data_IF_339782291844
#
_entry.id   IF_339782291844
#
_cell.length_a   1.000
_cell.length_b   1.000
_cell.length_c   1.000
_cell.angle_alpha   90.00
_cell.angle_beta   90.00
_cell.angle_gamma   90.00
#
_symmetry.space_group_name_H-M   'P 1'
#
loop_
_entity.id
_entity.type
_entity.pdbx_description
1 polymer ?
2 non-polymer ?
3 non-polymer ?
4 non-polymer ?
5 water ?
#
# COMPACT_ATOMS: atom_id res chain seq x y z
N UNK A 2 3.38 1.25 19.70
CA UNK A 2 4.08 1.71 18.51
C UNK A 2 3.51 1.03 17.26
N UNK A 3 3.16 1.82 16.25
CA UNK A 3 2.62 1.26 15.02
C UNK A 3 3.69 0.73 14.11
N UNK A 4 3.34 -0.32 13.37
CA UNK A 4 4.17 -0.78 12.27
C UNK A 4 3.49 -0.40 10.96
N UNK A 5 4.18 0.40 10.16
CA UNK A 5 3.69 0.85 8.87
C UNK A 5 4.53 0.20 7.79
N UNK A 6 3.88 -0.38 6.79
CA UNK A 6 4.61 -0.98 5.68
C UNK A 6 4.18 -0.35 4.37
N UNK A 7 5.13 0.17 3.61
CA UNK A 7 4.83 0.60 2.26
C UNK A 7 5.15 -0.51 1.26
N UNK A 8 4.26 -0.71 0.29
CA UNK A 8 4.50 -1.63 -0.81
C UNK A 8 4.39 -0.89 -2.12
N UNK A 9 5.48 -0.84 -2.88
CA UNK A 9 5.47 -0.11 -4.15
C UNK A 9 5.75 -1.08 -5.30
N UNK A 10 5.03 -0.92 -6.41
CA UNK A 10 4.98 -1.96 -7.41
C UNK A 10 5.37 -1.63 -8.84
N UNK A 11 6.19 -0.61 -9.03
CA UNK A 11 6.66 -0.33 -10.38
C UNK A 11 7.76 -1.33 -10.74
N UNK A 12 7.72 -1.87 -11.96
CA UNK A 12 8.82 -2.73 -12.41
C UNK A 12 9.96 -1.89 -12.97
N UNK A 13 9.81 -0.57 -12.90
CA UNK A 13 10.78 0.32 -13.51
C UNK A 13 11.81 0.79 -12.49
N UNK A 14 13.06 0.89 -12.93
CA UNK A 14 14.11 1.44 -12.07
C UNK A 14 13.91 2.96 -11.99
N UNK A 15 14.31 3.55 -10.87
CA UNK A 15 14.09 4.97 -10.66
C UNK A 15 12.59 5.32 -10.67
N UNK A 16 11.82 4.61 -9.86
CA UNK A 16 10.36 4.74 -9.81
C UNK A 16 9.89 6.02 -9.12
N UNK A 17 9.12 6.83 -9.83
CA UNK A 17 8.43 7.96 -9.21
C UNK A 17 7.43 7.47 -8.17
N UNK A 18 6.75 6.37 -8.48
CA UNK A 18 5.80 5.77 -7.55
C UNK A 18 6.47 5.39 -6.23
N UNK A 19 7.69 4.85 -6.31
CA UNK A 19 8.44 4.49 -5.11
C UNK A 19 8.77 5.74 -4.28
N UNK A 20 9.12 6.82 -4.97
CA UNK A 20 9.43 8.07 -4.28
C UNK A 20 8.18 8.62 -3.58
N UNK A 21 7.04 8.45 -4.22
CA UNK A 21 5.79 8.92 -3.62
C UNK A 21 5.47 8.08 -2.38
N UNK A 22 5.67 6.77 -2.47
CA UNK A 22 5.39 5.90 -1.34
C UNK A 22 6.37 6.22 -0.20
N UNK A 23 7.62 6.50 -0.55
CA UNK A 23 8.61 6.82 0.47
C UNK A 23 8.25 8.14 1.15
N UNK A 24 7.80 9.12 0.37
CA UNK A 24 7.36 10.38 0.96
C UNK A 24 6.22 10.15 1.96
N UNK A 25 5.24 9.36 1.57
CA UNK A 25 4.10 9.09 2.42
C UNK A 25 4.53 8.37 3.70
N UNK A 26 5.44 7.41 3.57
CA UNK A 26 5.89 6.66 4.73
C UNK A 26 6.60 7.59 5.71
N UNK A 27 7.48 8.43 5.19
CA UNK A 27 8.19 9.40 6.04
C UNK A 27 7.21 10.38 6.73
N UNK A 28 6.21 10.83 5.98
CA UNK A 28 5.22 11.79 6.48
C UNK A 28 4.53 11.19 7.69
N UNK A 29 4.07 9.95 7.56
CA UNK A 29 3.41 9.27 8.67
C UNK A 29 4.33 9.08 9.87
N UNK A 30 5.55 8.61 9.62
CA UNK A 30 6.49 8.35 10.71
C UNK A 30 6.90 9.63 11.45
N UNK A 31 6.92 10.76 10.74
CA UNK A 31 7.26 12.04 11.36
C UNK A 31 6.18 12.53 12.33
N UNK A 32 5.00 11.93 12.28
CA UNK A 32 3.87 12.48 13.02
C UNK A 32 3.15 11.49 13.93
N UNK A 33 3.69 10.29 14.08
CA UNK A 33 3.07 9.27 14.92
C UNK A 33 4.16 8.41 15.55
N UNK A 34 3.83 7.66 16.59
CA UNK A 34 4.80 6.75 17.19
C UNK A 34 4.86 5.49 16.35
N UNK A 35 5.63 5.54 15.27
CA UNK A 35 5.65 4.46 14.27
C UNK A 35 7.05 4.05 13.83
N UNK A 36 7.21 2.77 13.51
CA UNK A 36 8.35 2.35 12.70
C UNK A 36 7.84 1.83 11.35
N UNK A 37 8.71 1.78 10.35
CA UNK A 37 8.25 1.39 9.03
C UNK A 37 9.25 0.59 8.21
N UNK A 38 8.75 0.01 7.13
CA UNK A 38 9.61 -0.56 6.10
C UNK A 38 8.95 -0.36 4.74
N UNK A 39 9.76 -0.42 3.69
CA UNK A 39 9.29 -0.20 2.34
C UNK A 39 9.66 -1.41 1.48
N UNK A 40 8.65 -2.22 1.15
CA UNK A 40 8.82 -3.38 0.27
C UNK A 40 8.76 -2.92 -1.19
N UNK A 41 9.90 -2.94 -1.86
CA UNK A 41 9.94 -2.67 -3.30
C UNK A 41 9.78 -4.00 -4.02
N UNK A 42 8.63 -4.23 -4.65
CA UNK A 42 8.32 -5.56 -5.16
C UNK A 42 9.34 -6.00 -6.23
N UNK A 43 9.86 -5.04 -6.98
CA UNK A 43 10.87 -5.30 -7.99
C UNK A 43 12.13 -5.96 -7.39
N UNK A 44 12.33 -5.77 -6.10
CA UNK A 44 13.55 -6.29 -5.48
C UNK A 44 13.37 -7.68 -4.91
N UNK A 45 12.16 -8.22 -5.01
CA UNK A 45 11.95 -9.59 -4.58
C UNK A 45 12.37 -10.54 -5.70
N UNK A 46 12.73 -11.76 -5.32
CA UNK A 46 13.15 -12.76 -6.29
C UNK A 46 11.99 -13.12 -7.23
N UNK A 47 12.12 -12.82 -8.54
CA UNK A 47 10.99 -12.96 -9.47
C UNK A 47 10.41 -14.38 -9.50
N UNK A 48 11.26 -15.39 -9.53
CA UNK A 48 10.76 -16.76 -9.57
C UNK A 48 9.99 -17.11 -8.30
N UNK A 49 10.57 -16.79 -7.15
CA UNK A 49 9.93 -17.12 -5.90
C UNK A 49 8.62 -16.33 -5.76
N UNK A 50 8.63 -15.09 -6.24
CA UNK A 50 7.44 -14.23 -6.15
C UNK A 50 6.29 -14.85 -6.95
N UNK A 51 6.51 -15.09 -8.24
CA UNK A 51 5.47 -15.64 -9.10
C UNK A 51 5.01 -17.03 -8.67
N UNK A 52 5.89 -17.79 -8.01
CA UNK A 52 5.54 -19.13 -7.52
C UNK A 52 5.01 -19.15 -6.09
N UNK A 53 5.03 -18.01 -5.41
CA UNK A 53 4.65 -17.96 -4.01
C UNK A 53 5.53 -18.85 -3.15
N UNK A 54 6.81 -18.93 -3.49
CA UNK A 54 7.74 -19.81 -2.79
C UNK A 54 8.25 -19.16 -1.51
N UNK A 55 7.65 -19.52 -0.38
CA UNK A 55 7.99 -18.89 0.89
C UNK A 55 9.21 -19.49 1.54
N UNK A 56 9.88 -20.40 0.83
CA UNK A 56 11.15 -20.91 1.30
C UNK A 56 12.22 -19.87 0.97
N UNK A 57 11.89 -18.92 0.10
CA UNK A 57 12.76 -17.77 -0.14
C UNK A 57 12.64 -16.79 1.03
N UNK A 58 13.72 -16.64 1.80
CA UNK A 58 13.67 -15.87 3.05
C UNK A 58 13.15 -14.44 2.88
N UNK A 59 13.65 -13.75 1.86
CA UNK A 59 13.33 -12.35 1.70
C UNK A 59 11.84 -12.18 1.36
N UNK A 60 11.31 -13.08 0.54
CA UNK A 60 9.88 -13.06 0.21
C UNK A 60 9.04 -13.35 1.44
N UNK A 61 9.44 -14.37 2.20
CA UNK A 61 8.72 -14.73 3.42
C UNK A 61 8.70 -13.55 4.39
N UNK A 62 9.83 -12.85 4.49
CA UNK A 62 9.95 -11.70 5.38
C UNK A 62 9.00 -10.56 4.99
N UNK A 63 8.88 -10.31 3.69
CA UNK A 63 7.97 -9.31 3.16
C UNK A 63 6.51 -9.66 3.48
N UNK A 64 6.16 -10.93 3.28
CA UNK A 64 4.81 -11.38 3.57
C UNK A 64 4.52 -11.24 5.07
N UNK A 65 5.42 -11.72 5.91
CA UNK A 65 5.27 -11.58 7.36
C UNK A 65 5.14 -10.12 7.80
N UNK A 66 5.96 -9.24 7.23
CA UNK A 66 5.93 -7.82 7.59
C UNK A 66 4.58 -7.19 7.21
N UNK A 67 4.08 -7.55 6.03
CA UNK A 67 2.78 -7.08 5.59
C UNK A 67 1.69 -7.54 6.56
N UNK A 68 1.72 -8.82 6.93
CA UNK A 68 0.71 -9.36 7.85
C UNK A 68 0.78 -8.74 9.24
N UNK A 69 1.97 -8.32 9.65
CA UNK A 69 2.16 -7.73 10.97
C UNK A 69 1.91 -6.21 11.02
N UNK A 70 1.67 -5.58 9.87
CA UNK A 70 1.51 -4.13 9.82
C UNK A 70 0.17 -3.66 10.41
N UNK A 71 0.15 -2.46 10.99
CA UNK A 71 -1.10 -1.82 11.40
C UNK A 71 -1.69 -0.99 10.26
N UNK A 72 -0.81 -0.49 9.40
CA UNK A 72 -1.21 0.28 8.23
C UNK A 72 -0.34 -0.08 7.04
N UNK A 73 -0.94 -0.14 5.86
CA UNK A 73 -0.21 -0.37 4.62
C UNK A 73 -0.36 0.80 3.67
N UNK A 74 0.75 1.23 3.10
CA UNK A 74 0.73 2.17 2.01
C UNK A 74 0.94 1.35 0.74
N UNK A 75 -0.05 1.38 -0.14
CA UNK A 75 -0.02 0.52 -1.33
C UNK A 75 0.05 1.38 -2.58
N UNK A 76 1.20 1.34 -3.24
CA UNK A 76 1.49 2.29 -4.30
C UNK A 76 1.85 1.60 -5.63
N UNK A 77 1.25 2.07 -6.71
CA UNK A 77 1.49 1.49 -8.02
C UNK A 77 1.46 2.55 -9.10
N UNK A 78 2.28 2.38 -10.15
CA UNK A 78 2.01 3.19 -11.33
C UNK A 78 0.78 2.62 -12.01
N UNK A 79 0.11 3.40 -12.84
CA UNK A 79 -0.99 2.86 -13.61
C UNK A 79 -0.43 2.23 -14.89
N UNK A 80 -0.66 0.92 -15.04
CA UNK A 80 -0.28 0.18 -16.25
C UNK A 80 -1.56 -0.41 -16.86
N UNK A 81 -1.82 -0.11 -18.13
CA UNK A 81 -3.00 -0.66 -18.81
C UNK A 81 -4.26 -0.39 -18.00
N UNK A 82 -4.40 0.84 -17.50
CA UNK A 82 -5.61 1.27 -16.80
C UNK A 82 -5.88 0.54 -15.49
N UNK A 83 -4.83 -0.01 -14.86
CA UNK A 83 -4.99 -0.65 -13.56
C UNK A 83 -3.66 -0.70 -12.81
N UNK A 84 -3.63 -1.40 -11.68
CA UNK A 84 -2.38 -1.59 -10.94
C UNK A 84 -1.47 -2.52 -11.75
N UNK A 85 -0.18 -2.57 -11.40
CA UNK A 85 0.75 -3.40 -12.16
C UNK A 85 0.57 -4.88 -11.83
N UNK A 86 0.93 -5.74 -12.78
CA UNK A 86 0.94 -7.17 -12.51
C UNK A 86 1.94 -7.47 -11.40
N UNK A 87 3.03 -6.71 -11.38
CA UNK A 87 4.06 -6.91 -10.36
C UNK A 87 3.47 -6.71 -8.96
N UNK A 88 2.72 -5.62 -8.76
CA UNK A 88 2.09 -5.39 -7.46
C UNK A 88 1.11 -6.50 -7.13
N UNK A 89 0.23 -6.81 -8.08
CA UNK A 89 -0.79 -7.83 -7.85
C UNK A 89 -0.18 -9.20 -7.55
N UNK A 90 0.95 -9.52 -8.18
CA UNK A 90 1.66 -10.76 -7.90
C UNK A 90 2.02 -10.86 -6.42
N UNK A 91 2.41 -9.74 -5.82
CA UNK A 91 2.73 -9.73 -4.40
C UNK A 91 1.47 -9.93 -3.56
N UNK A 92 0.43 -9.14 -3.86
CA UNK A 92 -0.83 -9.28 -3.16
C UNK A 92 -1.34 -10.72 -3.24
N UNK A 93 -1.12 -11.37 -4.38
CA UNK A 93 -1.64 -12.71 -4.61
C UNK A 93 -1.08 -13.72 -3.60
N UNK A 94 0.13 -13.50 -3.10
CA UNK A 94 0.70 -14.48 -2.16
C UNK A 94 0.35 -14.24 -0.68
N UNK A 95 -0.33 -13.14 -0.37
CA UNK A 95 -0.79 -12.94 1.00
C UNK A 95 -1.93 -13.90 1.34
N UNK A 96 -2.10 -14.23 2.63
CA UNK A 96 -3.22 -15.05 3.11
C UNK A 96 -4.57 -14.47 2.69
N UNK A 97 -5.60 -15.31 2.65
CA UNK A 97 -6.91 -14.90 2.15
C UNK A 97 -7.45 -13.64 2.84
N UNK A 98 -7.30 -13.57 4.15
CA UNK A 98 -7.79 -12.40 4.88
C UNK A 98 -6.65 -11.60 5.49
N UNK A 99 -5.58 -11.47 4.71
CA UNK A 99 -4.33 -10.88 5.18
C UNK A 99 -4.49 -9.48 5.78
N UNK A 100 -5.48 -8.72 5.32
CA UNK A 100 -5.55 -7.31 5.71
C UNK A 100 -6.54 -7.02 6.85
N UNK A 101 -7.08 -8.08 7.46
CA UNK A 101 -7.98 -7.92 8.59
C UNK A 101 -7.32 -7.03 9.63
N UNK A 102 -8.07 -6.06 10.15
CA UNK A 102 -7.58 -5.17 11.18
C UNK A 102 -6.78 -3.96 10.70
N UNK A 103 -6.33 -3.99 9.45
CA UNK A 103 -5.39 -2.98 8.96
C UNK A 103 -6.02 -1.77 8.27
N UNK A 104 -5.38 -0.61 8.44
CA UNK A 104 -5.70 0.57 7.65
C UNK A 104 -4.89 0.51 6.36
N UNK A 105 -5.34 1.21 5.32
CA UNK A 105 -4.62 1.24 4.04
C UNK A 105 -4.77 2.54 3.26
N UNK A 106 -3.71 2.92 2.55
CA UNK A 106 -3.68 4.14 1.74
C UNK A 106 -3.26 3.81 0.32
N UNK A 107 -4.20 3.90 -0.65
CA UNK A 107 -3.87 3.62 -2.05
C UNK A 107 -3.28 4.84 -2.75
N UNK A 108 -2.12 4.65 -3.37
CA UNK A 108 -1.42 5.72 -4.06
C UNK A 108 -1.09 5.27 -5.47
N UNK A 109 -1.15 6.20 -6.41
CA UNK A 109 -0.63 5.90 -7.74
C UNK A 109 -0.06 7.11 -8.44
N UNK A 110 0.76 6.83 -9.44
CA UNK A 110 1.14 7.84 -10.41
C UNK A 110 0.76 7.30 -11.78
N UNK A 111 0.48 8.19 -12.72
CA UNK A 111 0.17 7.78 -14.08
C UNK A 111 0.61 8.84 -15.06
N UNK A 112 0.60 8.51 -16.34
CA UNK A 112 1.00 9.44 -17.37
C UNK A 112 -0.11 10.41 -17.70
N UNK A 113 -1.34 10.03 -17.39
CA UNK A 113 -2.52 10.80 -17.78
C UNK A 113 -3.54 10.91 -16.66
N UNK A 114 -4.18 12.08 -16.53
CA UNK A 114 -5.22 12.23 -15.51
C UNK A 114 -6.44 11.37 -15.84
N UNK A 115 -6.48 10.80 -17.03
CA UNK A 115 -7.65 10.04 -17.45
C UNK A 115 -7.84 8.76 -16.65
N UNK A 116 -6.80 8.29 -15.96
CA UNK A 116 -6.90 7.01 -15.25
C UNK A 116 -6.94 7.09 -13.72
N UNK A 117 -7.31 8.27 -13.21
CA UNK A 117 -7.47 8.48 -11.78
C UNK A 117 -8.32 7.40 -11.10
N UNK A 118 -9.37 6.94 -11.78
CA UNK A 118 -10.30 5.98 -11.19
C UNK A 118 -9.79 4.54 -11.06
N UNK A 119 -8.64 4.25 -11.67
CA UNK A 119 -8.09 2.89 -11.61
C UNK A 119 -7.89 2.45 -10.16
N UNK A 120 -7.55 3.39 -9.28
CA UNK A 120 -7.41 3.06 -7.87
C UNK A 120 -8.73 2.60 -7.24
N UNK A 121 -9.75 3.44 -7.35
CA UNK A 121 -11.04 3.16 -6.70
C UNK A 121 -11.85 2.01 -7.35
N UNK A 122 -11.78 1.89 -8.67
CA UNK A 122 -12.49 0.82 -9.38
C UNK A 122 -11.65 -0.45 -9.47
N UNK A 123 -10.33 -0.32 -9.33
CA UNK A 123 -9.43 -1.44 -9.56
C UNK A 123 -8.77 -2.01 -8.33
N UNK A 124 -7.97 -1.19 -7.64
CA UNK A 124 -7.22 -1.66 -6.47
C UNK A 124 -8.09 -1.80 -5.21
N UNK A 125 -9.01 -0.86 -5.02
CA UNK A 125 -9.82 -0.85 -3.80
C UNK A 125 -10.58 -2.16 -3.58
N UNK A 126 -11.22 -2.69 -4.63
CA UNK A 126 -11.94 -3.97 -4.46
C UNK A 126 -11.02 -5.13 -4.10
N UNK A 127 -9.78 -5.11 -4.58
CA UNK A 127 -8.84 -6.18 -4.26
C UNK A 127 -8.48 -6.13 -2.77
N UNK A 128 -8.21 -4.94 -2.25
CA UNK A 128 -7.92 -4.79 -0.83
C UNK A 128 -9.10 -5.28 0.01
N UNK A 129 -10.31 -4.98 -0.44
CA UNK A 129 -11.48 -5.44 0.30
C UNK A 129 -11.73 -6.95 0.23
N UNK A 130 -11.20 -7.62 -0.78
CA UNK A 130 -11.29 -9.07 -0.81
C UNK A 130 -10.44 -9.69 0.31
N UNK A 131 -9.57 -8.89 0.92
CA UNK A 131 -8.62 -9.41 1.92
C UNK A 131 -8.98 -9.00 3.36
N UNK A 132 -10.22 -8.54 3.55
CA UNK A 132 -10.73 -8.28 4.89
C UNK A 132 -10.20 -7.00 5.51
N UNK A 133 -9.69 -6.10 4.67
CA UNK A 133 -9.07 -4.85 5.11
C UNK A 133 -10.02 -4.06 6.03
N UNK A 134 -9.47 -3.40 7.05
CA UNK A 134 -10.34 -2.71 8.01
C UNK A 134 -10.82 -1.34 7.53
N UNK A 135 -9.89 -0.54 7.02
CA UNK A 135 -10.19 0.84 6.63
C UNK A 135 -9.26 1.29 5.53
N UNK A 136 -9.80 1.47 4.33
CA UNK A 136 -9.02 2.05 3.23
C UNK A 136 -9.45 3.50 3.08
N UNK A 137 -8.54 4.44 3.31
CA UNK A 137 -8.93 5.86 3.22
C UNK A 137 -8.95 6.28 1.76
N UNK A 138 -9.07 7.57 1.50
CA UNK A 138 -9.18 8.03 0.13
C UNK A 138 -7.94 7.68 -0.69
N UNK A 139 -8.14 7.46 -1.98
CA UNK A 139 -7.04 7.22 -2.91
C UNK A 139 -6.37 8.54 -3.25
N UNK A 140 -5.08 8.49 -3.57
CA UNK A 140 -4.44 9.66 -4.16
C UNK A 140 -3.69 9.27 -5.42
N UNK A 141 -3.94 10.00 -6.50
CA UNK A 141 -3.31 9.75 -7.79
C UNK A 141 -2.56 11.00 -8.22
N UNK A 142 -1.32 10.83 -8.66
CA UNK A 142 -0.54 11.94 -9.21
C UNK A 142 -0.10 11.71 -10.66
N UNK A 143 -0.30 12.71 -11.50
CA UNK A 143 0.20 12.66 -12.87
C UNK A 143 1.71 12.86 -12.87
N UNK A 144 2.40 12.05 -13.68
CA UNK A 144 3.87 11.94 -13.65
C UNK A 144 4.56 13.29 -13.59
N UNK A 145 4.11 14.20 -14.45
CA UNK A 145 4.68 15.53 -14.56
C UNK A 145 4.61 16.31 -13.24
N UNK A 146 3.44 16.30 -12.60
CA UNK A 146 3.21 17.07 -11.37
C UNK A 146 4.28 16.84 -10.30
N UNK A 147 5.05 15.77 -10.43
CA UNK A 147 6.09 15.44 -9.46
C UNK A 147 7.43 16.08 -9.86
N UNK A 148 8.37 16.11 -8.92
CA UNK A 148 9.69 16.68 -9.17
C UNK A 148 10.69 16.24 -8.11
N UNK A 154 5.89 17.68 -1.31
CA UNK A 154 7.01 18.60 -1.17
C UNK A 154 7.88 18.63 -2.42
N UNK A 155 7.25 18.94 -3.55
CA UNK A 155 7.91 19.00 -4.85
C UNK A 155 6.84 19.15 -5.94
N UNK A 156 5.66 19.62 -5.54
CA UNK A 156 4.52 19.66 -6.45
C UNK A 156 3.69 20.92 -6.25
N UNK A 157 2.69 21.12 -7.11
CA UNK A 157 1.76 22.24 -6.97
C UNK A 157 1.09 22.19 -5.62
N UNK A 158 0.80 23.36 -5.07
CA UNK A 158 0.22 23.46 -3.74
C UNK A 158 -1.12 22.74 -3.61
N UNK A 159 -1.92 22.75 -4.67
CA UNK A 159 -3.23 22.10 -4.64
C UNK A 159 -3.07 20.59 -4.50
N UNK A 160 -2.17 20.04 -5.31
CA UNK A 160 -1.88 18.62 -5.31
C UNK A 160 -1.25 18.21 -3.98
N UNK A 161 -0.34 19.04 -3.48
CA UNK A 161 0.34 18.75 -2.23
C UNK A 161 -0.64 18.70 -1.05
N UNK A 162 -1.60 19.61 -1.03
CA UNK A 162 -2.61 19.61 0.02
C UNK A 162 -3.40 18.30 0.02
N UNK A 163 -3.85 17.89 -1.16
CA UNK A 163 -4.63 16.67 -1.29
C UNK A 163 -3.82 15.46 -0.84
N UNK A 164 -2.56 15.39 -1.29
CA UNK A 164 -1.70 14.28 -0.89
C UNK A 164 -1.54 14.25 0.62
N UNK A 165 -1.16 15.39 1.19
CA UNK A 165 -0.92 15.46 2.62
C UNK A 165 -2.18 15.13 3.42
N UNK A 166 -3.33 15.61 2.94
CA UNK A 166 -4.59 15.27 3.57
C UNK A 166 -4.86 13.76 3.58
N UNK A 167 -4.57 13.10 2.46
CA UNK A 167 -4.75 11.65 2.38
C UNK A 167 -3.84 10.93 3.38
N UNK A 168 -2.58 11.35 3.44
CA UNK A 168 -1.63 10.72 4.35
C UNK A 168 -2.02 11.03 5.79
N UNK A 169 -2.42 12.27 6.06
CA UNK A 169 -2.96 12.60 7.39
C UNK A 169 -4.09 11.66 7.78
N UNK A 170 -5.03 11.44 6.86
CA UNK A 170 -6.18 10.62 7.20
C UNK A 170 -5.72 9.18 7.46
N UNK A 171 -4.85 8.68 6.60
CA UNK A 171 -4.28 7.35 6.81
C UNK A 171 -3.69 7.23 8.21
N UNK A 172 -2.84 8.18 8.60
CA UNK A 172 -2.25 8.14 9.94
C UNK A 172 -3.31 8.17 11.05
N UNK A 173 -4.29 9.06 10.92
CA UNK A 173 -5.36 9.14 11.91
C UNK A 173 -6.20 7.87 11.98
N UNK A 174 -6.23 7.10 10.90
CA UNK A 174 -7.08 5.91 10.87
C UNK A 174 -6.41 4.71 11.56
N UNK A 175 -5.11 4.81 11.82
CA UNK A 175 -4.38 3.71 12.48
C UNK A 175 -4.97 3.39 13.85
N UNK A 176 -5.03 2.11 14.20
CA UNK A 176 -5.61 1.73 15.49
C UNK A 176 -4.61 1.17 16.47
N UNK A 177 -4.64 1.70 17.69
CA UNK A 177 -3.76 1.25 18.76
C UNK A 177 -4.44 0.28 19.73
N UNK A 178 -5.67 -0.12 19.42
CA UNK A 178 -6.41 -1.02 20.29
C UNK A 178 -6.51 -2.44 19.71
N UNK A 179 -6.18 -3.44 20.53
CA UNK A 179 -6.27 -4.84 20.07
C UNK A 179 -7.71 -5.27 19.74
N UNK A 180 -8.69 -4.50 20.20
CA UNK A 180 -10.09 -4.82 19.93
C UNK A 180 -10.43 -4.70 18.44
N UNK A 181 -9.58 -4.00 17.70
CA UNK A 181 -9.82 -3.75 16.27
C UNK A 181 -9.09 -4.74 15.36
N UNK A 182 -8.23 -5.58 15.93
CA UNK A 182 -7.32 -6.41 15.13
C UNK A 182 -7.98 -7.33 14.09
N UNK A 183 -9.24 -7.71 14.31
CA UNK A 183 -9.92 -8.58 13.36
C UNK A 183 -11.01 -7.86 12.55
N UNK A 184 -11.20 -6.57 12.80
CA UNK A 184 -12.27 -5.84 12.10
C UNK A 184 -12.02 -5.78 10.59
N UNK A 185 -13.09 -6.00 9.83
CA UNK A 185 -12.99 -6.12 8.38
C UNK A 185 -13.08 -7.56 7.92
N UNK A 186 -12.72 -8.49 8.80
CA UNK A 186 -12.83 -9.93 8.50
C UNK A 186 -14.32 -10.31 8.61
N UNK A 187 -14.84 -11.08 7.64
CA UNK A 187 -16.26 -11.46 7.67
C UNK A 187 -16.60 -12.42 8.82
N UNK A 188 -15.60 -13.12 9.37
CA UNK A 188 -15.81 -14.03 10.49
C UNK A 188 -14.66 -13.92 11.48
N UNK A 189 -14.63 -12.83 12.27
CA UNK A 189 -13.52 -12.46 13.15
C UNK A 189 -13.00 -13.60 14.03
N UNK A 190 -13.91 -14.41 14.58
CA UNK A 190 -13.49 -15.51 15.44
C UNK A 190 -12.70 -16.57 14.65
N UNK A 191 -12.93 -16.63 13.34
CA UNK A 191 -12.17 -17.54 12.48
C UNK A 191 -10.81 -16.95 12.09
N UNK A 192 -10.35 -16.02 12.92
CA UNK A 192 -9.00 -15.44 12.85
C UNK A 192 -8.95 -14.16 12.02
N UNK A 193 -7.98 -14.06 11.11
CA UNK A 193 -7.75 -12.81 10.39
C UNK A 193 -6.55 -12.91 9.45
X LIG B 1 3.84 8.57 -19.76
X LIG B 1 4.26 8.68 -18.33
X LIG B 1 2.37 8.40 -19.95
X LIG B 1 4.48 7.36 -20.50
X LIG B 1 5.72 6.84 -20.07
X LIG B 1 6.18 5.81 -21.00
X LIG B 1 5.37 4.64 -20.95
X LIG B 1 6.17 6.28 -22.39
X LIG B 1 7.34 5.88 -23.00
X LIG B 1 5.04 5.61 -23.03
X LIG B 1 5.36 5.23 -24.33
X LIG B 1 4.82 4.40 -22.23
X LIG B 1 3.49 4.13 -22.11
X LIG B 1 2.52 4.93 -21.81
X LIG B 1 1.37 4.25 -21.81
X LIG B 1 1.63 2.96 -22.11
X LIG B 1 0.85 1.79 -22.25
X LIG B 1 -0.54 1.84 -22.05
X LIG B 1 1.47 0.66 -22.55
X LIG B 1 2.76 0.67 -22.74
X LIG B 1 3.54 1.71 -22.63
X LIG B 1 3.01 2.89 -22.31
X LIG B 1 4.32 9.89 -20.42
X LIG B 1 3.67 10.60 -21.70
X LIG B 1 3.00 9.53 -22.48
X LIG B 1 4.84 11.27 -22.42
X LIG B 1 2.59 11.60 -21.12
X LIG B 1 1.84 12.60 -21.84
X LIG B 1 0.40 12.06 -21.98
X LIG B 1 -0.62 12.65 -21.18
X LIG B 1 -0.06 12.27 -23.30
X LIG B 1 0.71 11.41 -24.14
X LIG B 1 -1.46 11.85 -23.19
X LIG B 1 -1.54 10.47 -23.35
X LIG B 1 -1.83 12.16 -21.78
X LIG B 1 -2.84 13.14 -21.74
X LIG B 1 -4.09 12.89 -21.30
X LIG B 1 -5.06 13.90 -21.24
X LIG B 1 -6.51 13.73 -20.72
X LIG B 1 -6.65 14.16 -19.62
X LIG B 1 -7.62 13.17 -21.42
X LIG B 1 -4.69 15.20 -21.64
X LIG B 1 -3.40 15.42 -22.09
X LIG B 1 -2.51 14.35 -22.11
X LIG C 1 -0.21 5.80 -17.54
X LIG C 1 -1.58 5.98 -17.48
X LIG C 1 -2.04 7.05 -17.08
X LIG C 1 -2.42 4.97 -17.90
X LIG C 1 -1.93 3.77 -18.37
X LIG C 1 -2.69 2.87 -18.72
X LIG C 1 -0.56 3.59 -18.42
X LIG C 1 -0.04 2.39 -18.87
X LIG C 1 1.33 2.22 -18.91
X LIG C 1 1.86 1.01 -19.37
X LIG C 1 3.24 0.83 -19.42
X LIG C 1 3.82 -0.47 -19.91
X LIG C 1 4.08 1.85 -19.01
X LIG C 1 5.57 1.65 -19.06
X LIG C 1 3.56 3.06 -18.54
X LIG C 1 2.18 3.24 -18.49
X LIG C 1 1.65 4.44 -18.03
X LIG C 1 0.29 4.61 -18.00
X LIG C 1 2.52 5.56 -17.57
X LIG C 1 2.95 5.31 -16.12
X LIG C 1 1.83 5.09 -15.29
X LIG C 1 3.71 6.52 -15.57
X LIG C 1 4.86 6.74 -16.37
X LIG C 1 4.11 6.31 -14.11
X LIG C 1 4.35 7.55 -13.48
X LIG C 1 5.35 5.43 -13.98
X LIG C 1 5.69 5.32 -12.61
X LIG C 1 7.11 4.73 -12.12
X LIG C 1 8.16 5.79 -12.34
X LIG C 1 7.42 3.46 -12.87
X LIG C 1 7.05 4.43 -10.64
X LIG D 1 16.96 -13.13 -3.21
X LIG D 1 18.32 -12.77 -2.81
X LIG D 1 17.01 -13.69 -4.54
X LIG D 1 16.40 -14.12 -2.30
X LIG D 1 16.14 -11.91 -3.20
X LIG E 1 -6.79 22.15 3.27
X LIG E 1 -5.63 22.74 3.93
X LIG E 1 -6.33 21.10 2.36
X LIG E 1 -7.68 21.60 4.29
X LIG E 1 -7.50 23.16 2.48
#
# INVERSE_FOLDING_TARGET
>A
XTYSIVAISGSPSRNSTTAKLAEYALAHVLARSDSQGRHIHVIDLDPKALLRGDLSNAKLKEAVDATCNADGLIVATPIYKASYTGLLKAFLDILPQFALAGKAALPLATGGSPAHVLALDYGLRPVLHSMGVRHVVQSFFMVQSQFSVVDGKLAVEDDVASQLNNAIDHFRLSLSSEPSTRHLGHPRPSLDATRAA
>B hetero
1 NAI PA O1A O2A O5B C5B C4B O4B C3B O3B C2B O2B C1B N9A C8A N7A C5A C6A N6A N1A C2A N3A C4A O3 PN O1N O2N O5D C5D C4D O4D C3D O3D C2D O2D C1D N1N C2N C3N C7N O7N N7N C4N C5N C6N
>C hetero
1 FMN N1 C2 O2 N3 C4 O4 C4A N5 C5A C6 C7 C7M C8 C8M C9 C9A N10 C10 C1' C2' O2' C3' O3' C4' O4' C5' O5' P O1P O2P O3P
>D hetero
1 SO4 S O1 O2 O3 O4
>E hetero
1 SO4 S O1 O2 O3 O4
#
